data_IF_124977020399
#
_entry.id   IF_124977020399
#
_cell.length_a   1.000
_cell.length_b   1.000
_cell.length_c   1.000
_cell.angle_alpha   90.00
_cell.angle_beta   90.00
_cell.angle_gamma   90.00
#
_symmetry.space_group_name_H-M   'P 1'
#
loop_
_entity.id
_entity.type
_entity.pdbx_description
1 polymer ?
#
# COMPACT_ATOMS: atom_id res chain seq x y z
N UNK A 1 -1.26 -6.22 -8.41
CA UNK A 1 -0.87 -7.01 -7.28
C UNK A 1 -2.34 -6.81 -6.13
N UNK A 2 -3.13 -7.63 -5.96
CA UNK A 2 -4.36 -7.38 -5.23
C UNK A 2 -3.72 -6.63 -3.88
N UNK A 3 -4.27 -5.94 -3.35
CA UNK A 3 -3.82 -4.98 -1.88
C UNK A 3 -5.73 -4.61 -1.51
N UNK A 4 -5.64 -5.27 0.21
CA UNK A 4 -6.54 -5.09 0.98
C UNK A 4 -6.14 -4.03 1.78
N UNK A 5 -7.02 -3.18 2.42
CA UNK A 5 -6.92 -2.18 3.94
C UNK A 5 -8.26 -2.80 4.97
N UNK A 6 -7.80 -2.88 5.78
CA UNK A 6 -8.83 -3.46 7.22
C UNK A 6 -9.38 -5.05 6.64
N UNK A 7 -8.71 -5.84 5.57
CA UNK A 7 -9.22 -7.16 5.42
C UNK A 7 -10.21 -6.43 4.49
N UNK A 8 -10.67 -5.04 4.00
CA UNK A 8 -11.48 -5.07 2.75
C UNK A 8 -10.38 -5.19 1.06
N UNK A 9 -10.70 -5.49 0.03
CA UNK A 9 -10.25 -5.76 -1.13
C UNK A 9 -10.58 -4.07 -1.36
N UNK A 10 -8.88 -3.66 -1.82
CA UNK A 10 -8.96 -2.21 -2.19
C UNK A 10 -8.99 -2.03 -3.65
N UNK A 11 -8.38 -3.21 -3.92
CA UNK A 11 -8.24 -3.35 -5.90
C UNK A 11 -6.86 -3.82 -5.79
N UNK A 12 -6.28 -3.37 -7.09
CA UNK A 12 -4.93 -3.92 -7.32
C UNK A 12 -3.76 -2.98 -7.68
N UNK A 13 -3.23 -2.62 -7.53
CA UNK A 13 -1.71 -1.59 -7.90
C UNK A 13 -1.18 -2.27 -9.18
N UNK A 14 -0.60 -1.35 -10.28
CA UNK A 14 -0.11 -2.24 -10.74
C UNK A 14 1.30 -1.13 -11.13
N UNK A 15 2.52 -1.26 -12.07
CA UNK A 15 3.50 -0.74 -12.40
C UNK A 15 3.10 0.68 -12.39
N UNK A 16 3.46 1.61 -11.68
CA UNK A 16 3.90 3.21 -11.40
C UNK A 16 2.39 3.72 -10.81
N UNK A 17 1.90 2.68 -9.88
CA UNK A 17 0.61 3.30 -9.23
C UNK A 17 0.88 2.84 -7.48
N UNK A 18 -0.20 4.11 -7.38
CA UNK A 18 -0.70 4.07 -5.31
C UNK A 18 -1.83 4.01 -5.66
N UNK A 19 -2.20 4.18 -4.20
CA UNK A 19 -3.55 4.03 -3.57
C UNK A 19 -3.63 5.66 -2.50
N UNK A 20 -4.72 5.83 -2.63
CA UNK A 20 -5.13 6.97 -1.63
C UNK A 20 -6.02 6.80 -0.84
N UNK A 21 -5.96 6.48 0.40
CA UNK A 21 -7.01 6.20 1.50
C UNK A 21 -6.55 7.49 2.53
N UNK A 22 -8.29 8.10 3.05
CA UNK A 22 -8.34 8.57 4.16
C UNK A 22 -9.22 7.70 5.25
N UNK A 23 -8.53 7.88 5.96
CA UNK A 23 -8.76 6.89 7.03
C UNK A 23 -9.07 7.54 8.60
N UNK A 24 -9.89 7.27 9.08
CA UNK A 24 -10.00 7.47 11.16
C UNK A 24 -8.49 7.15 11.76
N UNK A 25 -8.37 8.29 12.43
CA UNK A 25 -7.38 8.18 13.92
C UNK A 25 -7.58 6.17 14.39
N UNK A 26 -6.36 5.58 14.21
CA UNK A 26 -6.35 4.37 14.84
C UNK A 26 -5.46 3.25 14.61
N UNK A 27 -5.86 1.89 14.43
CA UNK A 27 -4.73 0.90 14.00
C UNK A 27 -5.61 0.85 12.59
N UNK A 28 -4.68 0.58 11.54
CA UNK A 28 -4.64 0.25 10.37
C UNK A 28 -4.00 -1.01 9.38
N UNK A 29 -4.45 -1.70 9.23
CA UNK A 29 -3.83 -2.89 8.22
C UNK A 29 -3.75 -2.88 7.03
N UNK A 30 -2.57 -2.92 6.07
CA UNK A 30 -2.28 -3.06 5.04
C UNK A 30 -1.77 -4.48 4.38
N UNK A 31 -2.21 -5.05 3.44
CA UNK A 31 -2.36 -6.44 3.07
C UNK A 31 -2.06 -6.34 1.31
N UNK A 32 -0.90 -6.88 1.16
CA UNK A 32 -0.54 -7.19 -0.25
C UNK A 32 -1.02 -8.53 -0.74
N UNK A 33 -1.63 -9.55 -1.17
CA UNK A 33 -1.76 -10.76 -1.71
C UNK A 33 -1.85 -11.15 -3.10
N UNK A 34 0.06 -11.07 -3.08
CA UNK A 34 1.06 -11.64 -3.92
C UNK A 34 1.13 -13.54 -3.72
N UNK A 35 2.18 -13.97 -4.21
CA UNK A 35 3.06 -15.32 -4.27
C UNK A 35 2.72 -15.34 -2.26
N UNK A 36 3.62 -14.53 -2.19
CA UNK A 36 3.67 -14.40 -0.72
C UNK A 36 2.37 -13.84 0.23
N UNK A 37 1.92 -13.41 1.21
CA UNK A 37 1.41 -12.33 1.71
C UNK A 37 2.37 -11.47 2.70
N UNK A 38 1.85 -10.13 2.57
CA UNK A 38 2.66 -8.98 2.46
C UNK A 38 1.90 -8.34 3.55
N UNK A 39 2.17 -7.75 5.06
CA UNK A 39 1.53 -7.17 5.84
C UNK A 39 2.06 -6.26 6.46
N UNK A 40 1.43 -4.95 7.16
CA UNK A 40 2.01 -3.84 7.04
C UNK A 40 0.51 -3.11 8.20
N UNK A 41 1.39 -2.82 9.30
CA UNK A 41 0.24 -2.30 10.47
C UNK A 41 0.56 -0.70 10.81
N UNK A 42 -0.27 0.03 10.76
CA UNK A 42 0.14 1.91 10.81
C UNK A 42 -0.42 2.11 12.49
N UNK A 43 0.07 2.80 12.99
CA UNK A 43 -1.13 3.72 13.70
C UNK A 43 -1.18 5.39 13.65
N UNK A 44 -2.58 5.62 12.98
CA UNK A 44 -2.45 6.63 12.12
C UNK A 44 -3.55 7.71 13.44
N UNK A 45 -2.35 8.70 12.55
CA UNK A 45 -3.15 10.23 13.53
C UNK A 45 -3.92 11.13 12.74
N UNK A 46 -4.77 12.11 13.31
CA UNK A 46 -5.19 13.28 12.38
C UNK A 46 -4.13 14.04 11.91
N UNK A 47 -4.33 14.14 10.78
CA UNK A 47 -3.83 15.42 10.12
C UNK A 47 -2.53 15.25 9.72
N UNK A 48 -2.14 13.45 9.71
CA UNK A 48 -0.88 13.14 9.17
C UNK A 48 -1.13 12.08 7.79
N UNK A 49 0.01 12.02 6.33
CA UNK A 49 0.44 11.37 5.94
C UNK A 49 1.15 10.10 6.47
N UNK A 50 0.62 9.03 5.91
CA UNK A 50 1.41 7.84 6.24
C UNK A 50 1.65 7.03 4.86
N UNK A 51 3.06 6.48 4.86
CA UNK A 51 3.28 6.22 2.87
C UNK A 51 3.90 4.64 3.38
N UNK A 52 3.22 3.99 2.12
CA UNK A 52 3.72 2.86 2.13
C UNK A 52 4.62 2.12 0.92
N UNK A 53 5.20 1.75 0.80
CA UNK A 53 6.23 1.27 -0.74
C UNK A 53 5.82 -0.03 -0.43
N UNK A 54 5.35 -0.49 -1.39
CA UNK A 54 5.16 -1.88 -2.20
C UNK A 54 6.42 -2.24 -2.89
N UNK A 55 7.77 -2.80 -2.19
CA UNK A 55 8.64 -3.45 -2.93
C UNK A 55 8.32 -4.43 -3.99
N UNK A 56 8.30 -4.65 -5.16
CA UNK A 56 8.29 -5.76 -5.65
C UNK A 56 9.81 -6.54 -5.92
N UNK A 57 9.32 -8.42 -5.64
CA UNK A 57 10.15 -9.23 -5.47
C UNK A 57 10.14 -10.21 -6.68
N UNK A 58 10.96 -11.04 -7.00
CA UNK A 58 11.38 -12.11 -7.89
C UNK A 58 10.58 -13.38 -6.60
N UNK A 59 9.62 -14.30 -6.98
CA UNK A 59 8.64 -15.14 -6.14
C UNK A 59 9.68 -16.48 -7.20
N UNK A 60 8.77 -17.37 -6.59
CA UNK A 60 9.38 -19.14 -7.37
C UNK A 60 8.37 -19.32 -8.32
N UNK A 61 7.14 -18.77 -8.61
CA UNK A 61 6.48 -19.04 -9.42
C UNK A 61 5.85 -17.83 -10.08
N UNK A 62 5.82 -16.40 -8.87
CA UNK A 62 5.13 -15.57 -9.69
C UNK A 62 5.38 -14.05 -8.82
N UNK A 63 5.41 -12.64 -9.25
CA UNK A 63 6.11 -11.86 -8.59
C UNK A 63 5.49 -11.81 -7.06
N UNK A 64 6.64 -11.67 -6.08
CA UNK A 64 6.23 -11.33 -4.42
C UNK A 64 6.36 -9.98 -4.64
N UNK A 65 5.74 -9.62 -3.16
CA UNK A 65 5.84 -8.25 -2.82
C UNK A 65 6.53 -8.09 -1.15
N UNK A 66 6.94 -7.17 -0.94
CA UNK A 66 7.17 -6.61 0.66
C UNK A 66 6.39 -5.58 0.70
N UNK A 67 6.25 -4.74 2.09
CA UNK A 67 5.78 -3.76 2.51
C UNK A 67 6.46 -3.03 3.36
N UNK A 68 6.75 -1.58 3.48
CA UNK A 68 7.49 -0.58 4.15
C UNK A 68 7.07 0.64 3.94
N UNK A 69 6.61 0.85 5.48
CA UNK A 69 7.12 2.25 5.81
C UNK A 69 8.25 3.05 5.57
N UNK A 70 7.79 4.07 5.04
CA UNK A 70 8.50 4.89 4.52
C UNK A 70 8.84 6.36 4.31
N UNK A 71 9.62 7.10 4.89
CA UNK A 71 9.77 8.35 5.73
C UNK A 71 8.87 9.32 4.38
N UNK A 72 8.14 10.33 4.99
CA UNK A 72 7.08 11.66 4.11
C UNK A 72 7.99 11.88 3.23
N UNK A 73 9.59 12.10 3.00
CA UNK A 73 10.34 12.72 1.51
C UNK A 73 10.19 11.47 0.74
N UNK A 74 10.60 10.32 1.05
CA UNK A 74 10.83 9.56 0.12
C UNK A 74 9.31 8.88 -0.49
N UNK A 75 8.24 9.43 0.11
CA UNK A 75 6.62 8.23 -0.38
C UNK A 75 5.96 9.37 -0.83
N UNK A 76 6.28 10.84 -0.90
CA UNK A 76 6.15 12.34 -1.25
C UNK A 76 6.36 11.79 -3.11
N UNK A 77 7.50 11.77 -3.03
CA UNK A 77 8.81 11.45 -4.23
C UNK A 77 7.94 10.33 -4.84
N UNK A 78 7.52 9.31 -4.44
CA UNK A 78 7.64 8.14 -5.15
C UNK A 78 5.78 7.97 -6.14
N UNK A 79 5.07 8.88 -4.91
CA UNK A 79 3.38 9.18 -5.28
C UNK A 79 3.50 10.16 -6.61
N UNK A 80 4.72 11.16 -6.74
CA UNK A 80 4.67 11.83 -7.48
C UNK A 80 4.80 11.53 -8.70
N UNK A 81 5.96 9.90 -9.16
CA UNK A 81 6.36 9.38 -9.78
C UNK A 81 5.10 8.43 -10.40
N UNK A 82 3.97 7.94 -9.36
CA UNK A 82 3.11 7.39 -9.37
C UNK A 82 1.62 7.79 -9.97
N UNK A 83 0.88 6.99 -10.89
CA UNK A 83 -0.48 7.26 -11.17
C UNK A 83 -1.48 7.07 -9.67
N UNK A 84 -2.69 7.30 -9.73
CA UNK A 84 -3.88 7.28 -8.64
C UNK A 84 -4.22 5.70 -8.92
N UNK A 85 -4.04 4.68 -8.88
CA UNK A 85 -4.90 3.38 -9.09
C UNK A 85 -6.78 3.70 -8.58
N UNK A 86 -7.27 2.68 -9.36
CA UNK A 86 -9.11 2.73 -8.72
C UNK A 86 -8.48 1.98 -7.63
N UNK A 87 -9.71 2.04 -6.74
CA UNK A 87 -10.21 1.37 -5.31
C UNK A 87 -11.41 1.29 -4.89
N UNK A 88 -11.59 0.30 -4.78
CA UNK A 88 -13.21 -0.11 -4.08
C UNK A 88 -13.47 0.40 -2.90
N UNK A 89 -12.81 1.16 -2.16
CA UNK A 89 -12.66 1.30 -0.79
C UNK A 89 -12.56 3.25 -0.80
N UNK A 90 -13.99 3.74 -0.88
CA UNK A 90 -14.48 4.94 -0.86
C UNK A 90 -14.16 5.49 0.72
#
# INVERSE_FOLDING_TARGET
MPVTLDGKIAGKTAAETYFKWTVKPGKHVITSLTENTARIELDTKPNRNYFIWQEVKMGMWAARSQLHEVSRSEGEKGVLECKLAETDIK
#
